data_IF_016046878064
#
_entry.id   IF_016046878064
#
_cell.length_a   1.000
_cell.length_b   1.000
_cell.length_c   1.000
_cell.angle_alpha   90.00
_cell.angle_beta   90.00
_cell.angle_gamma   90.00
#
_symmetry.space_group_name_H-M   'P 1'
#
loop_
_entity.id
_entity.type
_entity.pdbx_description
1 polymer ?
#
# COMPACT_ATOMS: atom_id res chain seq x y z
N UNK A 1 -22.73 4.25 20.59
CA UNK A 1 -22.99 5.53 19.71
C UNK A 1 -23.39 5.58 18.11
N UNK A 2 -24.73 6.24 17.97
CA UNK A 2 -25.22 5.09 16.97
C UNK A 2 -24.95 6.20 15.51
N UNK A 3 -24.60 6.25 14.25
CA UNK A 3 -24.64 6.98 13.40
C UNK A 3 -25.93 7.17 12.98
N UNK A 4 -26.37 8.66 13.13
CA UNK A 4 -27.63 9.44 13.00
C UNK A 4 -26.89 9.50 11.36
N UNK A 5 -28.05 8.70 10.35
CA UNK A 5 -28.21 8.45 8.88
C UNK A 5 -29.15 10.21 8.92
N UNK A 6 -28.14 10.95 7.98
CA UNK A 6 -28.91 12.19 7.77
C UNK A 6 -30.12 11.64 6.78
N UNK A 7 -31.19 11.45 6.91
CA UNK A 7 -32.22 11.79 6.12
C UNK A 7 -31.89 12.39 4.36
N UNK A 8 -31.69 12.14 3.67
CA UNK A 8 -31.68 13.45 2.47
C UNK A 8 -33.58 13.78 2.33
N UNK A 9 -34.42 14.29 3.10
CA UNK A 9 -35.42 14.88 2.55
C UNK A 9 -35.29 15.65 1.09
N UNK A 10 -36.05 14.83 0.23
CA UNK A 10 -36.19 14.84 -1.07
C UNK A 10 -37.37 15.78 -1.24
N UNK A 11 -36.29 17.32 -1.36
CA UNK A 11 -37.44 18.36 -1.42
C UNK A 11 -38.46 18.05 -3.16
N UNK A 12 -39.73 18.27 -2.61
CA UNK A 12 -40.87 18.18 -3.84
C UNK A 12 -40.12 19.20 -4.37
N UNK A 13 -39.87 19.00 -6.03
CA UNK A 13 -39.62 19.64 -6.68
C UNK A 13 -40.77 20.94 -7.85
N UNK A 14 -41.16 21.81 -6.86
CA UNK A 14 -42.14 22.53 -6.73
C UNK A 14 -42.00 24.13 -7.49
N UNK A 15 -41.31 23.93 -8.50
CA UNK A 15 -40.84 25.00 -9.55
C UNK A 15 -40.41 26.53 -9.43
N UNK A 16 -39.87 26.46 -7.80
CA UNK A 16 -39.45 27.43 -7.37
C UNK A 16 -38.09 27.76 -7.81
N UNK A 17 -37.34 28.98 -8.66
CA UNK A 17 -36.36 28.97 -8.59
C UNK A 17 -35.29 28.91 -7.77
N UNK A 18 -34.52 28.22 -7.49
CA UNK A 18 -33.30 27.56 -6.49
C UNK A 18 -32.49 29.04 -6.22
N UNK A 19 -32.54 29.56 -5.15
CA UNK A 19 -31.68 30.12 -4.55
C UNK A 19 -30.34 30.38 -4.88
N UNK A 20 -29.41 31.64 -5.46
CA UNK A 20 -28.65 31.52 -5.86
C UNK A 20 -27.46 31.05 -5.29
N UNK A 21 -27.61 30.61 -4.15
CA UNK A 21 -26.64 30.63 -3.27
C UNK A 21 -26.80 29.14 -3.12
N UNK A 22 -27.60 28.15 -3.50
CA UNK A 22 -27.65 26.97 -3.93
C UNK A 22 -26.84 26.49 -4.92
N UNK A 23 -27.19 27.20 -6.42
CA UNK A 23 -26.53 27.17 -6.93
C UNK A 23 -24.72 26.95 -7.62
N UNK A 24 -24.48 28.14 -6.72
CA UNK A 24 -23.15 28.41 -6.38
C UNK A 24 -22.35 27.62 -5.52
N UNK A 25 -23.13 27.10 -5.00
CA UNK A 25 -22.94 26.05 -3.84
C UNK A 25 -22.45 24.50 -4.72
N UNK A 26 -23.56 23.75 -5.53
CA UNK A 26 -23.31 22.92 -6.17
C UNK A 26 -21.92 23.06 -7.40
N UNK A 27 -21.78 24.70 -7.88
CA UNK A 27 -21.00 24.72 -8.96
C UNK A 27 -19.39 24.45 -8.06
N UNK A 28 -19.41 25.51 -6.55
CA UNK A 28 -18.01 25.24 -6.33
C UNK A 28 -17.78 23.78 -6.13
N UNK A 29 -18.80 22.81 -5.31
CA UNK A 29 -18.72 21.35 -5.12
C UNK A 29 -18.33 20.72 -6.43
N UNK A 30 -19.28 20.98 -7.62
CA UNK A 30 -18.81 20.09 -8.67
C UNK A 30 -16.71 20.87 -8.95
N UNK A 31 -16.79 22.13 -8.95
CA UNK A 31 -15.40 22.34 -9.28
C UNK A 31 -14.41 21.29 -8.22
N UNK A 32 -14.41 21.27 -7.16
CA UNK A 32 -13.58 20.49 -6.02
C UNK A 32 -13.67 19.16 -6.49
N UNK A 33 -14.66 18.59 -6.91
CA UNK A 33 -14.84 16.78 -7.40
C UNK A 33 -14.13 16.88 -8.97
N UNK A 34 -14.00 17.89 -9.41
CA UNK A 34 -13.54 17.93 -10.67
C UNK A 34 -11.69 18.13 -10.79
N UNK A 35 -11.39 19.08 -9.37
CA UNK A 35 -9.57 18.79 -9.16
C UNK A 35 -9.60 17.17 -8.61
N UNK A 36 -10.25 17.10 -7.82
CA UNK A 36 -9.93 15.81 -7.31
C UNK A 36 -9.91 14.59 -8.37
N UNK A 37 -10.84 14.42 -8.95
CA UNK A 37 -10.38 13.72 -10.20
C UNK A 37 -9.49 13.89 -11.44
N UNK A 38 -8.94 15.52 -12.13
CA UNK A 38 -7.60 15.93 -11.78
C UNK A 38 -6.60 15.35 -11.37
N UNK A 39 -6.61 15.41 -10.14
CA UNK A 39 -5.72 14.92 -9.30
C UNK A 39 -5.21 13.48 -9.01
N UNK A 40 -6.07 12.79 -9.73
CA UNK A 40 -6.36 11.30 -9.45
C UNK A 40 -5.88 10.83 -10.54
N UNK A 41 -6.51 11.28 -11.98
CA UNK A 41 -5.77 11.19 -13.26
C UNK A 41 -4.07 11.38 -13.62
N UNK A 42 -3.51 12.45 -12.73
CA UNK A 42 -2.60 12.65 -13.02
C UNK A 42 -1.39 11.60 -12.40
N UNK A 43 -1.67 10.71 -11.25
CA UNK A 43 -1.26 10.11 -10.71
C UNK A 43 -1.51 8.49 -11.38
N UNK A 44 -2.50 8.42 -11.77
CA UNK A 44 -3.17 7.27 -12.61
C UNK A 44 -2.10 7.12 -13.79
N UNK A 45 -1.89 8.38 -14.41
CA UNK A 45 -1.12 7.85 -15.97
C UNK A 45 0.27 7.96 -15.65
N UNK A 46 1.19 7.83 -13.98
CA UNK A 46 2.26 7.63 -14.38
C UNK A 46 2.86 6.47 -14.21
N UNK A 47 3.13 5.92 -15.36
CA UNK A 47 3.23 4.72 -15.48
C UNK A 47 4.43 3.67 -14.73
N UNK A 48 5.41 5.14 -14.88
CA UNK A 48 6.62 4.63 -13.99
C UNK A 48 6.27 4.17 -12.42
N UNK A 49 5.59 5.05 -11.85
CA UNK A 49 4.87 4.29 -10.23
C UNK A 49 3.61 2.87 -10.43
N UNK A 50 3.48 2.94 -11.58
CA UNK A 50 2.29 1.16 -11.35
C UNK A 50 3.57 0.71 -11.97
N UNK A 51 4.46 0.38 -13.05
CA UNK A 51 5.38 -0.61 -12.72
C UNK A 51 6.06 -0.72 -11.85
N UNK A 52 6.42 0.08 -10.90
CA UNK A 52 6.88 -0.19 -9.49
C UNK A 52 5.92 -0.97 -8.42
N UNK A 53 5.19 -0.47 -8.42
CA UNK A 53 3.85 -0.78 -7.31
C UNK A 53 3.38 -2.32 -8.04
N UNK A 54 3.46 -2.59 -9.40
CA UNK A 54 3.57 -3.79 -10.40
C UNK A 54 4.29 -4.73 -9.78
N UNK A 55 5.89 -4.40 -10.05
CA UNK A 55 6.86 -4.91 -9.46
C UNK A 55 6.74 -5.76 -8.01
N UNK A 56 6.18 -4.67 -6.94
CA UNK A 56 6.22 -4.44 -5.66
C UNK A 56 4.69 -5.35 -5.14
N UNK A 57 4.03 -5.88 -6.14
CA UNK A 57 3.01 -7.32 -5.89
C UNK A 57 3.42 -8.04 -6.46
N UNK A 58 4.32 -8.66 -7.56
CA UNK A 58 4.86 -9.54 -7.89
C UNK A 58 5.48 -10.37 -7.15
N UNK A 59 6.41 -9.04 -6.63
CA UNK A 59 7.44 -9.47 -5.34
C UNK A 59 6.85 -9.72 -4.23
N UNK A 60 5.87 -9.37 -3.76
CA UNK A 60 5.13 -9.94 -2.46
C UNK A 60 4.21 -11.29 -2.76
N UNK A 61 3.49 -11.15 -4.03
CA UNK A 61 3.42 -12.62 -4.22
C UNK A 61 4.29 -13.96 -4.31
N UNK A 62 5.66 -13.86 -4.48
CA UNK A 62 6.56 -14.48 -4.81
C UNK A 62 7.45 -15.01 -3.45
N UNK A 63 7.54 -14.25 -2.60
CA UNK A 63 7.96 -14.48 -0.70
C UNK A 63 6.58 -15.03 -0.17
N UNK A 64 5.71 -15.00 -0.54
CA UNK A 64 4.39 -15.66 -0.03
C UNK A 64 4.21 -16.76 -0.20
N UNK A 65 4.37 -17.14 -1.68
CA UNK A 65 4.32 -18.32 -2.31
C UNK A 65 5.78 -19.51 -1.97
N UNK A 66 7.12 -18.40 -1.94
CA UNK A 66 7.89 -19.21 -1.66
C UNK A 66 7.85 -19.77 -0.27
N UNK A 67 7.07 -18.90 0.74
CA UNK A 67 7.07 -19.34 2.32
C UNK A 67 5.98 -20.37 2.31
N UNK A 68 4.33 -20.02 1.64
CA UNK A 68 4.02 -21.43 1.77
C UNK A 68 3.89 -23.23 1.69
N UNK A 69 4.76 -22.88 0.36
CA UNK A 69 5.25 -24.13 -0.47
C UNK A 69 6.40 -24.97 0.35
N UNK A 70 7.31 -23.81 1.34
CA UNK A 70 8.68 -24.79 2.01
C UNK A 70 8.40 -24.41 3.30
N UNK A 71 6.96 -24.26 4.19
CA UNK A 71 7.35 -23.94 5.55
C UNK A 71 6.82 -25.10 6.17
N UNK A 72 6.50 -26.37 5.78
CA UNK A 72 6.23 -27.15 6.05
C UNK A 72 7.32 -27.88 6.12
N UNK A 73 8.47 -27.77 5.07
CA UNK A 73 9.99 -28.15 5.11
C UNK A 73 11.43 -27.40 6.12
N UNK A 74 10.99 -26.47 6.36
CA UNK A 74 11.49 -25.41 7.14
C UNK A 74 11.67 -26.04 8.73
N UNK A 75 12.78 -26.15 9.41
CA UNK A 75 13.19 -26.28 10.62
C UNK A 75 12.32 -25.54 11.60
N UNK A 76 11.95 -26.17 13.08
CA UNK A 76 11.34 -24.95 13.94
C UNK A 76 12.13 -23.92 14.52
N UNK A 77 13.45 -23.56 14.13
CA UNK A 77 14.31 -22.51 14.45
C UNK A 77 14.84 -22.02 12.81
N UNK A 78 14.84 -20.67 12.61
CA UNK A 78 15.09 -20.18 11.65
C UNK A 78 16.10 -18.87 12.17
N UNK A 79 16.86 -18.70 11.63
CA UNK A 79 17.93 -17.56 10.95
C UNK A 79 17.89 -16.13 10.82
N UNK A 80 16.40 -15.76 11.62
CA UNK A 80 15.55 -15.01 11.05
C UNK A 80 16.64 -13.63 11.26
N UNK A 81 17.07 -13.52 11.88
CA UNK A 81 17.94 -12.07 12.45
C UNK A 81 19.37 -12.19 12.17
N UNK A 82 20.22 -12.22 11.45
CA UNK A 82 21.46 -11.93 11.24
C UNK A 82 22.24 -10.85 11.88
N UNK A 83 22.17 -9.79 12.30
CA UNK A 83 22.48 -8.98 13.22
C UNK A 83 23.62 -9.33 14.45
N UNK A 84 23.06 -10.50 15.21
CA UNK A 84 23.68 -10.78 16.67
C UNK A 84 25.11 -11.18 16.51
N UNK A 85 26.20 -11.20 16.89
CA UNK A 85 27.15 -12.25 16.87
C UNK A 85 27.10 -13.65 17.48
N UNK A 86 25.77 -13.73 18.49
CA UNK A 86 25.93 -15.21 19.60
C UNK A 86 24.81 -15.45 18.42
N UNK A 87 25.06 -17.13 17.67
CA UNK A 87 24.21 -17.76 17.43
C UNK A 87 22.72 -18.61 18.09
N UNK A 88 22.46 -18.20 19.22
CA UNK A 88 21.59 -18.54 20.16
C UNK A 88 20.50 -17.10 20.16
N UNK A 89 20.79 -16.44 19.66
CA UNK A 89 20.05 -14.57 19.40
C UNK A 89 19.63 -14.79 18.07
N UNK A 90 20.28 -15.77 17.03
CA UNK A 90 19.52 -15.65 15.37
C UNK A 90 18.70 -16.36 15.18
N UNK A 91 18.35 -17.35 15.93
CA UNK A 91 17.37 -18.62 15.72
C UNK A 91 15.84 -18.02 16.42
N UNK A 92 14.94 -17.72 15.67
CA UNK A 92 13.38 -17.73 15.97
C UNK A 92 12.52 -18.95 15.52
N UNK A 93 11.37 -18.93 16.18
CA UNK A 93 10.30 -19.95 15.65
C UNK A 93 10.16 -19.66 14.09
N UNK A 94 10.02 -20.93 13.49
CA UNK A 94 9.40 -20.77 12.09
C UNK A 94 8.31 -20.20 11.97
N UNK A 95 7.61 -19.84 12.98
CA UNK A 95 5.76 -19.15 12.49
C UNK A 95 6.32 -17.36 12.19
N UNK A 96 7.65 -16.64 12.65
CA UNK A 96 8.17 -15.58 12.90
C UNK A 96 8.51 -15.41 10.77
N UNK A 97 8.53 -16.11 9.88
CA UNK A 97 8.54 -15.88 9.01
C UNK A 97 7.79 -15.59 8.09
N UNK A 98 6.37 -15.70 8.35
CA UNK A 98 5.18 -15.40 8.32
C UNK A 98 4.76 -13.56 8.18
N UNK A 99 5.78 -13.18 9.47
CA UNK A 99 5.71 -11.71 9.92
C UNK A 99 6.15 -11.03 8.81
N UNK A 100 7.16 -11.41 7.88
CA UNK A 100 8.11 -10.98 6.61
C UNK A 100 7.33 -10.55 5.59
N UNK A 101 6.23 -10.93 4.69
CA UNK A 101 5.32 -10.74 3.85
C UNK A 101 4.09 -9.42 4.31
N UNK A 102 4.13 -9.61 5.82
CA UNK A 102 2.70 -8.92 6.28
C UNK A 102 3.56 -7.58 6.25
N UNK A 103 4.54 -7.38 6.70
CA UNK A 103 5.53 -6.39 6.87
C UNK A 103 5.67 -5.53 5.48
N UNK A 104 6.56 -6.30 4.67
CA UNK A 104 6.29 -6.34 3.28
C UNK A 104 4.86 -5.34 2.58
N UNK A 105 3.61 -6.37 2.82
CA UNK A 105 2.49 -5.57 2.87
C UNK A 105 2.27 -4.45 3.42
N UNK A 106 2.70 -4.21 4.36
CA UNK A 106 2.40 -2.97 5.11
C UNK A 106 3.21 -1.65 4.48
N UNK A 107 4.48 -1.53 4.54
CA UNK A 107 5.52 -0.93 3.11
C UNK A 107 4.60 -0.13 2.08
N UNK A 108 4.12 -1.57 1.52
CA UNK A 108 3.51 -1.59 0.20
C UNK A 108 2.05 -0.60 0.36
N UNK A 109 1.20 -0.86 1.38
CA UNK A 109 0.39 0.22 1.45
C UNK A 109 0.59 1.25 2.44
N UNK A 110 1.42 1.81 2.78
CA UNK A 110 1.72 2.74 3.31
C UNK A 110 2.25 3.57 2.12
N UNK A 111 3.26 3.08 1.74
CA UNK A 111 3.63 3.85 0.23
C UNK A 111 2.79 4.10 -1.01
N UNK A 112 1.29 3.30 -0.81
CA UNK A 112 0.69 3.53 -1.98
C UNK A 112 -0.50 4.80 -1.09
N UNK A 113 -0.74 4.97 0.11
CA UNK A 113 -1.43 6.28 0.59
C UNK A 113 -0.87 7.31 0.73
N UNK A 114 0.76 7.07 0.92
CA UNK A 114 1.60 8.41 0.85
C UNK A 114 1.55 8.77 -0.78
N UNK A 115 1.80 8.00 -1.64
CA UNK A 115 2.29 8.33 -2.38
C UNK A 115 0.78 8.90 -3.71
N UNK A 116 -0.18 8.61 -3.24
CA UNK A 116 -1.65 8.93 -3.71
C UNK A 116 -1.70 10.30 -3.08
N UNK A 117 -1.61 10.23 -1.66
CA UNK A 117 -1.79 11.78 -1.31
C UNK A 117 -0.33 13.06 -1.41
N UNK A 118 0.46 12.64 -1.45
CA UNK A 118 1.90 13.55 -2.09
C UNK A 118 1.63 13.61 -3.29
N UNK A 119 1.35 12.73 -4.77
CA UNK A 119 2.29 13.15 -5.60
C UNK A 119 1.76 14.54 -7.06
N UNK A 120 0.79 15.32 -6.26
CA UNK A 120 0.47 16.22 -7.17
C UNK A 120 0.94 17.43 -6.48
N UNK A 121 1.75 17.43 -5.56
CA UNK A 121 2.47 18.48 -4.54
C UNK A 121 4.19 18.34 -4.67
N UNK A 122 4.68 16.99 -4.64
CA UNK A 122 5.47 16.40 -4.64
C UNK A 122 6.35 15.53 -5.12
N UNK A 123 6.36 15.19 -6.29
CA UNK A 123 6.30 14.40 -7.30
C UNK A 123 7.65 13.47 -7.47
N UNK A 124 8.85 14.05 -7.64
CA UNK A 124 9.95 14.07 -7.35
C UNK A 124 10.68 13.03 -5.87
N UNK A 125 9.93 13.43 -4.52
CA UNK A 125 10.13 12.79 -3.53
C UNK A 125 8.80 11.25 -3.49
N UNK A 126 7.81 11.40 -4.00
CA UNK A 126 7.24 10.53 -4.36
C UNK A 126 7.51 9.37 -5.29
N UNK A 127 8.20 9.60 -6.10
CA UNK A 127 8.88 8.44 -6.93
C UNK A 127 10.05 8.18 -5.85
N UNK A 128 10.70 9.11 -5.42
CA UNK A 128 12.03 8.17 -4.85
C UNK A 128 11.54 7.33 -3.71
N UNK A 129 10.51 8.05 -2.99
CA UNK A 129 9.56 6.63 -1.79
C UNK A 129 9.24 5.51 -2.46
N UNK A 130 8.52 5.70 -3.55
CA UNK A 130 7.98 4.41 -4.19
C UNK A 130 9.27 3.79 -4.64
N UNK A 131 10.12 4.09 -5.31
CA UNK A 131 11.51 3.68 -5.76
C UNK A 131 12.23 2.84 -4.32
N UNK A 132 12.01 3.69 -3.43
CA UNK A 132 13.36 2.76 -2.05
C UNK A 132 12.11 1.68 -1.21
N UNK A 133 10.78 2.05 -1.17
CA UNK A 133 9.72 0.93 -0.83
C UNK A 133 9.84 -0.36 -1.80
N UNK A 134 9.99 -0.47 -2.96
CA UNK A 134 10.50 -1.40 -4.03
C UNK A 134 11.18 -2.03 -3.95
N UNK A 135 12.46 -1.38 -3.44
CA UNK A 135 13.73 -1.91 -3.17
C UNK A 135 13.69 -2.75 -2.01
N UNK A 136 13.10 -1.78 -0.98
CA UNK A 136 12.53 -2.84 0.12
C UNK A 136 12.22 -4.00 0.06
N UNK A 137 11.48 -3.86 -0.44
CA UNK A 137 10.39 -5.20 -0.88
C UNK A 137 11.14 -6.50 -1.47
N UNK A 138 12.24 -6.32 -2.40
CA UNK A 138 13.13 -7.04 -3.27
C UNK A 138 13.79 -7.40 -2.49
N UNK A 139 14.65 -6.31 -1.54
CA UNK A 139 15.29 -6.90 -0.18
C UNK A 139 14.81 -7.79 0.73
N UNK A 140 13.42 -7.81 1.10
CA UNK A 140 12.89 -8.92 2.06
C UNK A 140 13.18 -9.95 0.99
N UNK A 141 12.21 -10.19 0.25
CA UNK A 141 12.41 -11.46 -0.59
C UNK A 141 13.15 -12.06 -0.83
N UNK A 142 14.39 -11.78 -1.35
CA UNK A 142 15.89 -12.13 -1.44
C UNK A 142 16.29 -12.51 -0.20
N UNK A 143 15.91 -12.17 1.23
CA UNK A 143 16.31 -12.58 2.58
C UNK A 143 15.37 -13.80 2.86
N UNK A 144 14.15 -13.59 2.48
CA UNK A 144 13.47 -14.68 2.58
C UNK A 144 14.15 -15.74 1.55
N UNK A 145 14.10 -16.14 0.27
CA UNK A 145 14.70 -17.10 -0.16
C UNK A 145 16.03 -17.39 0.15
N UNK A 146 16.99 -16.54 0.26
CA UNK A 146 18.28 -17.17 0.93
C UNK A 146 18.00 -18.12 2.39
N UNK A 147 16.97 -17.64 3.19
CA UNK A 147 16.55 -18.29 4.71
C UNK A 147 15.77 -19.73 4.03
N UNK A 148 15.28 -19.72 2.58
CA UNK A 148 14.49 -20.86 2.46
C UNK A 148 15.73 -21.83 1.62
N UNK A 149 16.76 -21.23 0.67
CA UNK A 149 17.71 -21.80 -0.05
C UNK A 149 18.51 -22.52 0.97
N UNK A 150 18.99 -22.05 2.55
CA UNK A 150 19.98 -22.69 3.08
C UNK A 150 19.19 -24.02 4.08
N UNK A 151 18.17 -24.27 3.74
CA UNK A 151 17.22 -25.42 4.23
C UNK A 151 17.05 -26.36 3.44
N UNK A 152 16.85 -25.98 1.84
CA UNK A 152 16.43 -26.71 0.97
C UNK A 152 17.82 -27.84 0.09
#
# INVERSE_FOLDING_TARGET
MKKDKKESATQLDLGFKQPFSNSLSKVKGSIANSLTIFELMRYAKDGGIWIMHTISFAVLALQSYYIYYNYNNLPEKLPLVTFYSDDALKLYSRDFIILLPVLAFAILAVTFVFAYKWFNKERALVKIMVFSSTLSNILITLHVLKIIEMFK
#
